data_IF_028335867528
#
_entry.id   IF_028335867528
#
_cell.length_a   1.000
_cell.length_b   1.000
_cell.length_c   1.000
_cell.angle_alpha   90.00
_cell.angle_beta   90.00
_cell.angle_gamma   90.00
#
_symmetry.space_group_name_H-M   'P 1'
#
loop_
_entity.id
_entity.type
_entity.pdbx_description
1 polymer ?
#
# COMPACT_ATOMS: atom_id res chain seq x y z
N UNK A 1 -13.15 -14.70 15.00
CA UNK A 1 -12.24 -14.51 15.64
C UNK A 1 -10.62 -14.92 15.24
N UNK A 2 -10.68 -16.36 13.88
CA UNK A 2 -9.43 -16.56 13.64
C UNK A 2 -8.74 -16.05 13.22
N UNK A 3 -8.50 -14.72 12.69
CA UNK A 3 -7.72 -13.81 11.98
C UNK A 3 -6.83 -12.56 13.43
N UNK A 4 -7.72 -13.03 14.45
CA UNK A 4 -7.78 -11.93 15.75
C UNK A 4 -6.26 -12.59 16.31
N UNK A 5 -5.27 -11.23 16.50
CA UNK A 5 -3.68 -11.68 17.22
C UNK A 5 -3.60 -11.41 18.83
N UNK A 6 -4.72 -10.65 18.86
CA UNK A 6 -4.57 -10.10 19.90
C UNK A 6 -4.00 -8.55 20.17
N UNK A 7 -4.20 -8.15 21.96
CA UNK A 7 -4.08 -6.78 21.99
C UNK A 7 -4.49 -5.69 20.56
N UNK A 8 -6.15 -6.13 19.90
CA UNK A 8 -6.29 -4.96 18.99
C UNK A 8 -5.91 -5.18 17.80
N UNK A 9 -4.69 -5.93 17.17
CA UNK A 9 -3.46 -6.67 16.24
C UNK A 9 -4.64 -7.71 15.55
N UNK A 10 -4.47 -7.90 14.41
CA UNK A 10 -5.29 -8.58 13.64
C UNK A 10 -4.17 -9.15 12.00
N UNK A 11 -4.13 -10.15 11.66
CA UNK A 11 -3.71 -10.72 10.63
C UNK A 11 -3.93 -9.65 9.06
N UNK A 12 -3.21 -9.99 8.39
CA UNK A 12 -3.44 -9.15 7.28
C UNK A 12 -3.76 -9.68 6.35
N UNK A 13 -4.92 -9.97 5.31
CA UNK A 13 -5.38 -10.90 4.28
C UNK A 13 -4.64 -10.13 2.77
N UNK A 14 -3.31 -11.32 2.68
CA UNK A 14 -2.00 -11.19 1.69
C UNK A 14 -2.75 -11.02 0.24
N UNK A 15 -3.56 -12.06 0.04
CA UNK A 15 -3.97 -11.98 -1.00
C UNK A 15 -5.83 -13.08 -0.92
N UNK A 16 -6.68 -12.79 -1.95
CA UNK A 16 -7.92 -13.49 -2.29
C UNK A 16 -8.42 -13.90 -3.66
N UNK A 17 -8.82 -15.23 -3.45
CA UNK A 17 -9.12 -15.94 -5.09
C UNK A 17 -10.58 -16.38 -4.79
N UNK A 18 -11.11 -16.03 -6.48
CA UNK A 18 -12.74 -16.80 -6.10
C UNK A 18 -12.75 -17.97 -6.36
N UNK A 19 -13.39 -19.07 -5.78
CA UNK A 19 -13.20 -20.30 -6.35
C UNK A 19 -13.83 -20.51 -7.92
N UNK A 20 -13.24 -21.79 -8.89
CA UNK A 20 -13.53 -21.42 -10.25
C UNK A 20 -14.88 -21.65 -10.80
N UNK A 21 -15.46 -22.70 -9.70
CA UNK A 21 -16.67 -23.55 -10.20
C UNK A 21 -17.63 -23.18 -9.72
N UNK A 22 -17.30 -22.18 -7.70
CA UNK A 22 -18.47 -21.80 -7.04
C UNK A 22 -18.30 -20.62 -6.54
N UNK A 23 -19.14 -19.59 -7.38
CA UNK A 23 -18.76 -17.86 -7.70
C UNK A 23 -19.00 -17.35 -6.37
N UNK A 24 -19.57 -18.30 -5.09
CA UNK A 24 -19.80 -17.42 -4.01
C UNK A 24 -18.94 -18.09 -3.06
N UNK A 25 -17.88 -18.77 -3.17
CA UNK A 25 -16.74 -19.65 -2.37
C UNK A 25 -15.91 -18.33 -2.89
N UNK A 26 -14.50 -18.20 -1.76
CA UNK A 26 -13.62 -17.21 -2.09
C UNK A 26 -12.67 -17.88 -1.22
N UNK A 27 -11.94 -18.00 -1.33
CA UNK A 27 -10.05 -18.21 -0.71
C UNK A 27 -9.42 -17.10 -0.31
N UNK A 28 -9.05 -16.65 0.78
CA UNK A 28 -8.07 -15.86 1.11
C UNK A 28 -7.04 -16.48 2.41
N UNK A 29 -5.74 -15.62 2.32
CA UNK A 29 -4.57 -15.91 2.48
C UNK A 29 -4.48 -14.96 3.54
N UNK A 30 -3.75 -15.19 5.15
CA UNK A 30 -3.17 -14.29 6.00
C UNK A 30 -1.40 -14.30 5.49
N UNK A 31 -0.81 -12.86 6.08
CA UNK A 31 -0.08 -12.67 5.39
C UNK A 31 1.10 -13.01 6.59
N UNK A 32 0.81 -13.06 7.86
CA UNK A 32 1.82 -13.63 9.14
C UNK A 32 1.50 -15.11 9.05
N UNK A 33 1.58 -15.89 7.95
CA UNK A 33 1.68 -17.65 7.94
C UNK A 33 0.71 -17.93 8.64
N UNK A 34 -0.78 -17.29 9.28
CA UNK A 34 -2.17 -18.19 9.63
C UNK A 34 -2.86 -19.06 8.41
N UNK A 35 -1.99 -19.09 7.55
CA UNK A 35 -2.39 -19.99 6.43
C UNK A 35 -3.86 -19.28 5.32
N UNK A 36 -4.42 -20.53 4.95
CA UNK A 36 -5.58 -20.09 3.76
C UNK A 36 -6.68 -20.76 4.93
N UNK A 37 -7.82 -19.43 4.32
CA UNK A 37 -8.94 -20.10 4.38
C UNK A 37 -10.40 -19.94 2.87
N UNK A 38 -11.13 -20.34 3.43
CA UNK A 38 -12.41 -20.61 2.27
C UNK A 38 -13.73 -20.63 2.96
N UNK A 39 -13.91 -19.63 2.44
CA UNK A 39 -15.62 -19.49 2.96
C UNK A 39 -16.50 -20.59 2.54
N UNK A 40 -18.20 -20.75 3.46
CA UNK A 40 -18.80 -21.39 2.89
C UNK A 40 -19.69 -20.64 1.58
N UNK A 41 -20.61 -20.71 1.08
CA UNK A 41 -21.18 -20.65 -0.18
C UNK A 41 -22.08 -19.00 0.50
N UNK A 42 -22.72 -18.69 1.50
CA UNK A 42 -23.20 -17.90 2.26
C UNK A 42 -22.11 -16.81 2.62
N UNK A 43 -20.46 -17.03 2.75
CA UNK A 43 -19.56 -16.55 3.43
C UNK A 43 -19.94 -16.32 4.83
N UNK A 44 -20.55 -16.97 5.68
CA UNK A 44 -20.52 -16.64 7.33
C UNK A 44 -19.67 -17.68 8.28
N UNK A 45 -19.20 -18.74 6.85
CA UNK A 45 -18.34 -19.88 8.20
C UNK A 45 -17.28 -19.95 7.01
N UNK A 46 -16.00 -20.30 7.49
CA UNK A 46 -14.47 -20.26 7.16
C UNK A 46 -13.95 -21.31 7.80
N UNK A 47 -13.37 -22.35 6.69
CA UNK A 47 -12.58 -23.82 7.07
C UNK A 47 -11.49 -23.52 6.73
N UNK A 48 -10.42 -23.79 7.42
CA UNK A 48 -8.67 -23.40 7.30
C UNK A 48 -8.37 -24.44 5.88
N UNK A 49 -7.88 -24.11 5.14
CA UNK A 49 -7.20 -25.21 4.31
C UNK A 49 -5.51 -25.60 5.09
N UNK A 50 -5.44 -27.12 4.77
CA UNK A 50 -4.50 -27.50 5.03
C UNK A 50 -3.21 -27.03 4.39
N UNK A 51 -2.33 -25.96 4.97
CA UNK A 51 -1.07 -25.58 4.39
C UNK A 51 0.07 -25.90 5.17
N UNK A 52 0.74 -26.66 4.46
CA UNK A 52 2.53 -26.69 4.62
C UNK A 52 3.45 -25.67 4.88
N UNK A 53 2.83 -24.05 4.96
CA UNK A 53 3.84 -23.20 5.58
C UNK A 53 4.00 -23.08 6.52
N UNK A 54 2.55 -23.24 7.67
CA UNK A 54 2.18 -23.42 8.82
C UNK A 54 3.33 -24.30 9.51
N UNK A 55 4.19 -24.68 9.32
CA UNK A 55 5.46 -25.72 9.46
C UNK A 55 7.05 -24.85 9.51
N UNK A 56 6.86 -23.76 7.97
CA UNK A 56 8.22 -23.29 7.80
C UNK A 56 7.99 -21.38 8.06
N UNK A 57 7.46 -21.04 8.34
CA UNK A 57 7.04 -19.77 8.28
C UNK A 57 7.17 -19.01 7.15
N UNK A 58 6.60 -19.77 6.10
CA UNK A 58 6.57 -19.34 4.47
C UNK A 58 5.80 -17.90 4.63
N UNK A 59 6.52 -16.51 3.75
CA UNK A 59 5.16 -15.95 3.71
C UNK A 59 3.99 -15.75 2.62
N UNK A 60 2.80 -16.20 2.05
CA UNK A 60 1.95 -16.27 1.28
C UNK A 60 2.11 -14.68 0.76
N UNK A 61 2.64 -14.65 -0.63
CA UNK A 61 2.74 -13.86 -1.61
C UNK A 61 1.33 -13.67 -2.84
N UNK A 62 1.44 -14.94 -3.04
CA UNK A 62 0.05 -15.04 -4.31
C UNK A 62 -0.79 -16.04 -3.79
N UNK A 63 -2.17 -15.70 -4.25
CA UNK A 63 -3.04 -17.25 -4.12
C UNK A 63 -4.00 -17.22 -5.18
N UNK A 64 -4.04 -17.96 -6.53
CA UNK A 64 -4.61 -18.08 -7.45
C UNK A 64 -4.78 -19.03 -7.99
N UNK A 65 -6.24 -18.76 -8.54
CA UNK A 65 -6.47 -20.30 -9.59
C UNK A 65 -5.94 -20.55 -11.05
N UNK A 66 -5.47 -21.57 -11.24
CA UNK A 66 -5.29 -21.85 -13.05
C UNK A 66 -5.73 -23.34 -13.23
N UNK A 67 -5.49 -22.94 -14.64
CA UNK A 67 -6.41 -24.45 -15.49
C UNK A 67 -4.78 -25.58 -15.07
N UNK A 68 -5.28 -26.48 -14.75
CA UNK A 68 -4.48 -27.78 -14.99
C UNK A 68 -3.56 -27.87 -16.19
N UNK A 69 -2.16 -28.26 -15.85
CA UNK A 69 -1.39 -28.77 -16.89
C UNK A 69 -1.66 -29.24 -17.89
N UNK A 70 -3.19 -30.11 -17.95
CA UNK A 70 -3.74 -30.50 -19.52
C UNK A 70 -4.80 -29.76 -19.64
N UNK A 71 -5.10 -28.41 -19.47
CA UNK A 71 -6.32 -27.78 -19.81
C UNK A 71 -7.51 -28.15 -19.15
N UNK A 72 -7.49 -29.73 -18.66
CA UNK A 72 -8.59 -30.22 -17.45
C UNK A 72 -8.50 -29.56 -15.93
N UNK A 73 -9.85 -29.53 -15.32
CA UNK A 73 -9.88 -28.96 -13.96
C UNK A 73 -9.33 -27.72 -13.52
N UNK A 74 -8.87 -27.59 -12.34
CA UNK A 74 -8.32 -26.44 -12.09
C UNK A 74 -7.38 -27.11 -10.57
N UNK A 75 -6.36 -26.28 -10.67
CA UNK A 75 -5.38 -25.94 -9.09
C UNK A 75 -4.90 -24.65 -8.77
N UNK A 76 -5.08 -25.04 -7.83
CA UNK A 76 -4.63 -23.80 -6.80
C UNK A 76 -3.57 -23.74 -6.61
N UNK A 77 -2.67 -22.36 -6.97
CA UNK A 77 -1.36 -22.05 -6.81
C UNK A 77 -0.95 -21.21 -5.49
N UNK A 78 -0.27 -21.76 -4.80
CA UNK A 78 0.00 -21.22 -3.52
C UNK A 78 1.81 -20.57 -3.35
N UNK A 79 1.99 -19.41 -4.20
CA UNK A 79 3.53 -19.09 -4.12
C UNK A 79 3.93 -18.20 -2.82
N UNK A 80 4.83 -18.93 -2.24
CA UNK A 80 5.58 -17.98 -0.98
C UNK A 80 6.65 -17.69 -1.24
N UNK A 81 7.59 -16.93 -0.59
CA UNK A 81 9.21 -16.00 -1.06
C UNK A 81 9.58 -17.37 -1.71
N UNK A 82 9.49 -18.59 -0.97
CA UNK A 82 10.90 -19.84 -1.51
C UNK A 82 10.34 -20.92 -2.22
N UNK A 83 8.79 -20.23 -2.20
CA UNK A 83 8.08 -22.04 -2.84
C UNK A 83 6.63 -22.10 -3.44
N UNK A 84 6.88 -22.47 -4.95
CA UNK A 84 5.82 -22.54 -4.95
C UNK A 84 4.86 -23.92 -5.04
N UNK A 85 3.92 -23.70 -4.35
CA UNK A 85 2.63 -24.90 -3.67
C UNK A 85 1.65 -24.91 -4.50
N UNK A 86 1.31 -26.49 -5.58
CA UNK A 86 0.37 -26.50 -6.37
C UNK A 86 -0.75 -27.47 -6.05
N UNK A 87 -1.82 -27.25 -5.65
CA UNK A 87 -3.44 -28.44 -5.15
C UNK A 87 -4.34 -28.40 -6.24
N UNK A 88 -4.74 -29.75 -6.13
CA UNK A 88 -6.26 -30.30 -6.97
C UNK A 88 -7.06 -30.31 -6.00
N UNK A 89 -8.44 -29.51 -6.22
CA UNK A 89 -9.63 -30.15 -5.80
C UNK A 89 -10.09 -31.87 -5.91
N UNK A 90 -9.83 -32.83 -4.94
CA UNK A 90 -10.37 -34.05 -5.39
C UNK A 90 -11.33 -34.58 -3.94
N UNK A 91 -12.32 -34.78 -4.22
CA UNK A 91 -13.58 -35.11 -3.51
C UNK A 91 -13.78 -34.21 -2.40
N UNK A 92 -13.76 -32.60 -2.42
CA UNK A 92 -13.57 -31.49 -1.71
C UNK A 92 -12.93 -31.53 -0.84
N UNK A 93 -11.60 -32.33 -1.01
CA UNK A 93 -10.45 -32.33 -0.52
C UNK A 93 -9.60 -31.44 -1.26
N UNK A 94 -8.51 -30.57 -0.76
CA UNK A 94 -7.28 -30.33 -1.49
C UNK A 94 -6.05 -31.07 -1.59
N UNK A 95 -5.84 -31.50 -2.39
CA UNK A 95 -4.56 -32.55 -2.19
C UNK A 95 -3.13 -32.06 -3.07
N UNK A 96 -1.95 -31.76 -2.31
CA UNK A 96 -0.84 -31.06 -2.66
C UNK A 96 -0.66 -32.16 -4.06
N UNK A 97 0.14 -32.28 -4.97
CA UNK A 97 0.59 -32.53 -6.83
C UNK A 97 1.85 -32.30 -6.61
N UNK A 98 2.68 -31.01 -6.47
CA UNK A 98 3.57 -30.50 -6.51
C UNK A 98 4.07 -29.73 -5.84
N UNK A 99 5.56 -29.81 -5.75
CA UNK A 99 6.03 -28.66 -4.89
C UNK A 99 7.42 -28.00 -6.17
N UNK A 100 7.25 -26.98 -6.52
CA UNK A 100 8.36 -26.19 -7.18
C UNK A 100 8.96 -25.17 -6.45
N UNK A 101 10.20 -25.11 -6.82
CA UNK A 101 10.77 -23.51 -6.40
C UNK A 101 10.01 -22.51 -7.38
N UNK A 102 9.90 -21.37 -7.02
CA UNK A 102 9.11 -20.25 -7.29
C UNK A 102 10.09 -20.22 -8.99
N UNK A 103 9.57 -20.07 -9.88
CA UNK A 103 10.31 -19.35 -11.28
C UNK A 103 10.73 -18.78 -10.91
N UNK A 104 12.38 -18.72 -11.35
CA UNK A 104 13.43 -17.31 -11.53
C UNK A 104 12.41 -15.91 -12.04
N UNK A 105 12.37 -15.25 -11.26
CA UNK A 105 11.35 -14.22 -11.52
C UNK A 105 12.06 -13.62 -13.35
N UNK A 106 11.15 -14.07 -14.00
CA UNK A 106 11.70 -13.41 -15.68
C UNK A 106 11.81 -12.27 -15.61
N UNK A 107 11.08 -11.85 -15.14
CA UNK A 107 11.56 -9.72 -15.08
C UNK A 107 12.65 -9.60 -14.53
N UNK A 108 13.37 -9.27 -15.80
CA UNK A 108 14.87 -8.67 -15.33
C UNK A 108 14.33 -7.27 -14.96
N UNK A 109 13.39 -6.74 -14.82
CA UNK A 109 13.29 -5.00 -14.54
C UNK A 109 12.90 -5.24 -13.13
N UNK A 110 11.95 -6.33 -12.53
CA UNK A 110 12.00 -6.53 -11.21
C UNK A 110 13.47 -7.00 -10.70
N UNK A 111 13.82 -7.78 -11.29
CA UNK A 111 15.17 -8.24 -10.34
C UNK A 111 16.46 -7.15 -10.40
N UNK A 112 16.45 -6.05 -11.20
CA UNK A 112 17.46 -5.15 -11.27
C UNK A 112 16.68 -3.78 -10.09
N UNK A 113 15.57 -3.85 -9.84
CA UNK A 113 14.86 -3.02 -8.70
C UNK A 113 15.04 -3.28 -7.67
N UNK A 114 14.81 -5.19 -7.07
CA UNK A 114 15.05 -6.20 -5.99
C UNK A 114 17.24 -5.59 -5.77
N UNK A 115 18.02 -5.61 -7.18
CA UNK A 115 18.88 -5.60 -6.68
C UNK A 115 19.61 -4.19 -6.30
N UNK A 116 18.82 -3.43 -6.87
CA UNK A 116 19.31 -2.03 -6.21
C UNK A 116 18.51 -1.48 -4.98
N UNK A 117 17.55 -2.05 -4.38
CA UNK A 117 16.87 -1.59 -3.16
C UNK A 117 17.50 -2.93 -1.82
N UNK A 118 18.47 -3.20 -2.31
CA UNK A 118 18.75 -4.80 -1.59
C UNK A 118 20.04 -3.71 -1.03
N UNK A 119 20.33 -4.17 0.60
CA UNK A 119 21.21 -3.59 1.24
C UNK A 119 20.71 -2.06 2.20
N UNK A 120 19.38 -1.71 1.72
CA UNK A 120 18.98 -0.30 1.86
C UNK A 120 18.61 -0.38 3.46
N UNK A 121 18.78 0.07 4.92
CA UNK A 121 18.74 0.30 5.82
C UNK A 121 18.54 2.05 6.19
N UNK A 122 17.14 2.01 6.58
CA UNK A 122 17.18 3.43 6.60
C UNK A 122 15.65 3.89 7.70
N UNK A 123 15.68 4.90 7.60
CA UNK A 123 14.33 5.48 8.43
C UNK A 123 13.40 6.26 7.69
N UNK A 124 12.26 6.46 8.19
CA UNK A 124 10.99 7.45 7.32
C UNK A 124 11.59 8.52 8.41
N UNK A 125 11.25 9.83 7.37
CA UNK A 125 11.18 11.06 7.91
C UNK A 125 10.61 11.66 7.26
N UNK A 126 9.43 12.41 8.22
CA UNK A 126 8.31 13.47 7.76
C UNK A 126 9.08 14.52 6.50
N UNK A 127 8.18 15.31 5.91
CA UNK A 127 8.56 16.72 5.35
C UNK A 127 8.98 17.75 6.36
N UNK A 128 8.32 17.59 7.63
CA UNK A 128 8.25 18.91 8.31
C UNK A 128 9.67 18.99 8.85
N UNK A 129 10.76 17.61 9.06
CA UNK A 129 12.07 17.41 10.02
C UNK A 129 12.99 16.94 8.62
N UNK A 130 12.73 17.21 7.37
CA UNK A 130 13.48 16.79 6.64
C UNK A 130 14.59 18.59 5.77
N UNK A 131 14.73 19.07 7.02
CA UNK A 131 15.14 20.40 6.73
C UNK A 131 16.18 21.02 7.71
N UNK A 132 16.91 21.64 7.35
CA UNK A 132 17.41 22.25 8.58
C UNK A 132 18.57 22.07 9.53
N UNK A 133 18.51 22.09 11.09
CA UNK A 133 19.32 21.33 11.72
C UNK A 133 18.54 19.80 12.02
N UNK A 134 17.39 19.60 11.75
CA UNK A 134 16.32 18.34 11.95
C UNK A 134 17.15 17.18 10.73
N UNK A 135 17.57 17.50 9.51
CA UNK A 135 17.85 17.07 8.37
C UNK A 135 19.40 16.84 9.22
N UNK A 136 19.89 17.67 9.58
CA UNK A 136 21.68 17.20 9.86
C UNK A 136 21.84 15.83 11.20
N UNK A 137 20.50 16.56 12.07
CA UNK A 137 19.87 15.06 13.63
C UNK A 137 20.21 14.09 12.73
N UNK A 138 19.29 13.72 11.69
CA UNK A 138 18.63 12.24 11.20
C UNK A 138 19.96 11.75 10.13
N UNK A 139 20.45 13.00 9.51
CA UNK A 139 21.30 11.87 8.71
C UNK A 139 22.83 11.64 10.07
N UNK A 140 23.38 12.95 10.25
CA UNK A 140 23.58 11.76 11.98
C UNK A 140 23.65 10.27 12.24
N UNK A 141 22.70 10.43 12.77
CA UNK A 141 21.92 9.42 13.49
C UNK A 141 21.93 7.89 12.28
N UNK A 142 21.53 8.14 11.12
CA UNK A 142 22.01 7.40 10.13
C UNK A 142 23.66 6.63 9.67
N UNK A 143 24.48 7.97 9.83
CA UNK A 143 25.74 7.26 9.80
C UNK A 143 26.35 6.82 11.08
N UNK A 144 26.29 7.03 12.02
CA UNK A 144 26.22 6.57 13.64
C UNK A 144 26.05 5.33 13.74
N UNK A 145 24.61 4.97 13.47
CA UNK A 145 24.40 3.70 13.33
C UNK A 145 23.98 2.39 12.22
N UNK A 146 25.01 2.87 11.37
CA UNK A 146 25.40 2.16 9.96
C UNK A 146 24.51 1.88 8.99
N UNK A 147 23.58 2.79 9.32
CA UNK A 147 21.95 2.97 8.06
C UNK A 147 22.92 3.55 7.34
N UNK A 148 22.20 3.59 5.92
CA UNK A 148 22.48 4.28 4.53
C UNK A 148 21.54 4.62 3.98
N UNK A 149 20.12 4.82 4.29
CA UNK A 149 18.57 5.41 3.15
C UNK A 149 17.94 6.00 4.15
N UNK A 150 17.11 7.29 3.46
CA UNK A 150 16.53 8.08 4.48
C UNK A 150 15.49 7.82 3.44
N UNK A 151 14.07 7.66 3.85
CA UNK A 151 13.03 7.86 2.66
C UNK A 151 12.09 8.99 3.31
N UNK A 152 11.75 10.05 2.39
CA UNK A 152 11.13 11.33 2.89
C UNK A 152 9.79 11.74 1.79
N UNK A 153 9.06 12.21 2.97
CA UNK A 153 8.03 13.05 1.99
C UNK A 153 8.20 13.74 0.89
N UNK A 154 7.87 13.72 -0.42
CA UNK A 154 7.77 14.78 -1.37
C UNK A 154 6.33 14.97 -2.19
N UNK A 155 5.70 14.64 -1.19
CA UNK A 155 4.42 13.97 -1.33
C UNK A 155 3.74 13.32 -0.56
N UNK A 156 3.16 14.36 0.29
CA UNK A 156 2.67 14.33 1.43
C UNK A 156 1.16 13.32 1.24
N UNK A 157 0.53 13.02 2.17
CA UNK A 157 -1.30 12.17 2.13
C UNK A 157 -2.12 13.46 2.19
N UNK A 158 -1.68 14.54 2.33
CA UNK A 158 -2.76 15.91 2.18
C UNK A 158 -2.65 16.53 0.64
N UNK A 159 -1.54 15.71 0.00
CA UNK A 159 -1.75 15.84 -0.99
C UNK A 159 -0.53 17.33 -1.85
N UNK A 160 0.33 17.71 -0.78
CA UNK A 160 1.26 19.19 -0.73
C UNK A 160 2.68 18.08 -1.27
N UNK A 161 2.97 18.87 -2.46
CA UNK A 161 4.15 18.79 -3.13
C UNK A 161 5.40 19.14 -2.48
N UNK A 162 5.76 18.91 -1.47
CA UNK A 162 6.79 19.52 -0.53
C UNK A 162 7.68 20.38 -0.35
N UNK A 163 8.44 20.14 -1.63
CA UNK A 163 9.82 20.72 -2.68
C UNK A 163 9.31 21.68 -3.76
N UNK A 164 10.43 22.40 -3.78
CA UNK A 164 9.63 23.57 -5.31
C UNK A 164 10.02 23.04 -6.22
N UNK A 165 9.22 21.86 -6.51
CA UNK A 165 8.92 21.25 -7.96
C UNK A 165 9.05 23.24 -9.22
N UNK A 166 9.62 22.01 -10.56
CA UNK A 166 9.44 22.90 -12.00
C UNK A 166 8.13 22.70 -12.45
N UNK A 167 7.03 21.86 -12.18
CA UNK A 167 5.93 21.41 -12.78
C UNK A 167 5.05 22.66 -12.14
N UNK A 168 4.14 23.08 -13.49
CA UNK A 168 3.02 23.77 -13.65
C UNK A 168 1.97 23.41 -13.12
N UNK A 169 1.58 22.22 -12.93
CA UNK A 169 0.39 21.31 -12.59
C UNK A 169 0.51 21.67 -11.05
N UNK A 170 1.20 21.35 -10.38
CA UNK A 170 1.22 21.66 -8.78
C UNK A 170 1.00 22.96 -8.35
N UNK A 171 1.48 23.78 -9.15
CA UNK A 171 0.88 25.43 -9.31
C UNK A 171 -0.75 25.77 -9.22
N UNK A 172 -1.34 25.17 -10.35
CA UNK A 172 -2.40 25.14 -10.55
C UNK A 172 -3.39 24.33 -10.03
N UNK A 173 -3.06 23.84 -9.11
CA UNK A 173 -3.59 22.59 -8.32
C UNK A 173 -3.62 23.35 -6.87
N UNK A 174 -2.64 24.45 -7.02
CA UNK A 174 -2.69 25.23 -5.02
C UNK A 174 -1.59 24.41 -4.18
N UNK A 175 -0.85 22.95 -5.02
CA UNK A 175 -0.34 21.84 -3.74
C UNK A 175 1.05 22.24 -3.84
N UNK A 176 1.32 23.20 -3.97
CA UNK A 176 3.32 23.55 -3.74
C UNK A 176 3.07 23.79 -2.42
N UNK A 177 3.92 23.21 -1.43
CA UNK A 177 4.61 23.88 0.61
C UNK A 177 5.76 24.46 0.02
N UNK A 178 6.85 23.99 -0.59
CA UNK A 178 7.80 23.99 -0.68
C UNK A 178 8.26 23.86 0.96
N UNK A 179 8.31 22.83 2.01
CA UNK A 179 8.82 22.88 3.18
C UNK A 179 10.05 22.30 2.56
N UNK A 180 10.70 21.90 2.08
CA UNK A 180 12.07 21.38 2.27
C UNK A 180 12.59 22.06 0.89
N UNK A 181 14.36 22.42 1.26
CA UNK A 181 15.14 22.85 0.22
C UNK A 181 15.25 21.53 -0.45
N UNK A 182 15.54 20.55 -1.84
CA UNK A 182 15.67 19.43 -1.95
C UNK A 182 16.71 19.54 -2.00
N UNK A 183 17.37 20.39 -2.85
CA UNK A 183 19.10 20.24 -3.06
C UNK A 183 20.00 19.96 -1.95
N UNK A 184 19.67 20.79 -1.45
CA UNK A 184 20.73 21.33 0.05
C UNK A 184 20.23 19.53 0.50
N UNK A 185 19.11 18.91 0.83
CA UNK A 185 18.67 17.73 1.29
C UNK A 185 19.29 16.16 0.50
N UNK A 186 19.58 16.69 -0.81
CA UNK A 186 20.25 15.97 -1.68
C UNK A 186 21.90 16.09 -1.68
N UNK A 187 21.85 16.93 -1.37
CA UNK A 187 23.51 17.21 -1.19
C UNK A 187 24.12 16.80 -0.05
N UNK A 188 23.25 17.23 1.41
CA UNK A 188 23.84 16.53 2.33
C UNK A 188 23.73 15.23 2.51
N UNK A 189 22.67 14.52 2.09
CA UNK A 189 22.73 12.64 2.29
C UNK A 189 23.42 12.01 1.11
N UNK A 190 23.71 12.59 0.09
CA UNK A 190 24.77 11.70 -0.94
C UNK A 190 26.39 12.25 -0.44
N UNK A 191 26.89 13.22 0.13
CA UNK A 191 28.26 13.55 0.96
C UNK A 191 27.86 12.34 1.42
N UNK A 192 27.28 12.07 2.43
CA UNK A 192 27.09 10.99 3.78
C UNK A 192 26.72 9.45 3.15
N UNK A 193 26.77 9.72 1.91
CA UNK A 193 26.49 8.27 1.47
C UNK A 193 25.36 7.74 1.69
N UNK A 194 24.15 8.75 2.07
CA UNK A 194 22.64 8.34 2.28
C UNK A 194 22.35 8.17 1.03
N UNK A 195 21.33 7.51 0.41
CA UNK A 195 20.55 6.72 -0.33
C UNK A 195 18.71 7.32 0.14
N UNK A 196 18.27 8.27 -0.83
CA UNK A 196 17.32 8.75 -0.36
C UNK A 196 16.03 8.17 -1.14
N UNK A 197 15.28 8.26 -0.39
CA UNK A 197 13.98 7.21 -1.29
C UNK A 197 12.55 8.76 -1.00
N UNK A 198 12.16 9.20 -2.19
CA UNK A 198 11.44 9.83 -2.16
C UNK A 198 9.87 9.33 -2.22
N UNK A 199 9.31 9.33 -1.13
CA UNK A 199 7.82 9.14 -0.42
C UNK A 199 7.07 9.94 -1.49
N UNK A 200 6.42 9.74 -2.29
CA UNK A 200 5.01 9.97 -3.11
C UNK A 200 3.73 8.67 -3.14
N UNK A 201 2.65 9.66 -2.09
CA UNK A 201 1.92 9.41 -1.75
C UNK A 201 0.70 9.85 -3.10
N UNK A 202 0.44 8.25 -3.84
CA UNK A 202 -0.49 8.52 -5.09
C UNK A 202 -1.86 9.00 -5.26
N UNK A 203 -3.17 8.17 -4.49
CA UNK A 203 -4.41 8.45 -4.12
C UNK A 203 -5.36 8.86 -3.63
N UNK A 204 -4.44 8.81 -1.87
CA UNK A 204 -5.09 9.77 -0.96
C UNK A 204 -4.44 11.27 -1.41
N UNK A 205 -4.95 11.76 -1.60
CA UNK A 205 -5.20 13.68 -2.34
C UNK A 205 -5.70 14.75 -2.14
N UNK A 206 -5.49 15.35 -0.81
CA UNK A 206 -6.67 16.43 -1.13
C UNK A 206 -6.52 17.45 -1.86
N UNK A 207 -5.56 17.92 -2.15
CA UNK A 207 -5.05 19.14 -3.01
C UNK A 207 -5.92 18.49 -4.75
N UNK A 208 -5.61 17.60 -5.23
CA UNK A 208 -6.23 17.31 -6.35
C UNK A 208 -7.44 16.55 -6.63
N UNK A 209 -7.82 16.02 -5.06
CA UNK A 209 -9.80 16.02 -4.72
C UNK A 209 -10.26 17.24 -4.67
N UNK A 210 -9.73 18.14 -4.41
CA UNK A 210 -10.85 19.55 -4.65
C UNK A 210 -10.13 20.36 -5.45
N UNK A 211 -9.80 19.84 -6.36
CA UNK A 211 -8.76 20.55 -7.54
C UNK A 211 -10.40 20.41 -8.87
N UNK A 212 -10.59 21.72 -9.96
CA UNK A 212 -11.48 21.26 -10.62
C UNK A 212 -12.86 20.86 -10.99
N UNK A 213 -13.05 21.44 -9.78
CA UNK A 213 -14.79 21.10 -9.41
C UNK A 213 -14.71 19.49 -8.52
N UNK A 214 -13.84 19.06 -7.71
CA UNK A 214 -13.72 17.59 -8.10
C UNK A 214 -14.07 16.59 -8.95
N UNK A 215 -13.69 16.82 -10.15
CA UNK A 215 -13.34 16.09 -11.49
C UNK A 215 -12.55 14.67 -11.13
N UNK A 216 -11.67 14.91 -10.61
CA UNK A 216 -11.12 13.32 -10.39
C UNK A 216 -11.12 12.99 -8.81
N UNK A 217 -12.19 13.27 -8.41
CA UNK A 217 -12.34 12.73 -6.98
C UNK A 217 -12.97 11.19 -7.30
N UNK A 218 -13.00 10.41 -6.75
CA UNK A 218 -13.71 8.56 -6.57
C UNK A 218 -15.34 9.32 -6.34
N UNK A 219 -16.46 8.78 -7.19
CA UNK A 219 -16.99 9.17 -6.97
C UNK A 219 -18.30 8.24 -6.18
N UNK A 220 -19.30 8.61 -5.37
CA UNK A 220 -20.19 8.13 -5.20
C UNK A 220 -21.51 8.24 -5.73
N UNK A 221 -21.78 6.38 -7.05
CA UNK A 221 -22.26 6.22 -7.61
C UNK A 221 -24.32 6.55 -6.83
N UNK A 222 -24.67 6.52 -5.35
CA UNK A 222 -25.30 6.56 -5.16
C UNK A 222 -25.96 7.85 -4.66
N UNK A 223 -24.99 8.58 -4.80
CA UNK A 223 -25.57 10.18 -3.75
C UNK A 223 -25.16 11.21 -4.63
N UNK A 224 -23.97 10.63 -6.61
CA UNK A 224 -23.77 11.87 -7.49
C UNK A 224 -23.14 12.27 -6.84
N UNK A 225 -22.48 12.08 -5.76
CA UNK A 225 -21.11 13.34 -5.42
C UNK A 225 -19.77 12.69 -5.12
N UNK A 226 -18.85 13.63 -4.85
CA UNK A 226 -17.09 12.92 -4.89
C UNK A 226 -17.38 12.13 -2.96
N UNK A 227 -16.89 10.78 -3.27
CA UNK A 227 -16.81 9.93 -2.22
C UNK A 227 -16.06 10.67 -1.14
N UNK A 228 -17.05 10.72 0.20
CA UNK A 228 -15.96 10.96 1.72
C UNK A 228 -16.26 9.56 2.48
N UNK A 229 -14.77 9.73 3.12
CA UNK A 229 -15.11 8.93 4.35
C UNK A 229 -15.13 10.20 5.63
N UNK A 230 -16.25 9.82 5.75
CA UNK A 230 -17.04 10.80 7.36
C UNK A 230 -16.56 10.36 8.83
N UNK A 231 -15.60 11.11 9.45
CA UNK A 231 -15.40 10.57 11.30
C UNK A 231 -16.70 11.54 11.97
N UNK A 232 -16.91 11.11 12.68
CA UNK A 232 -17.60 11.37 13.43
C UNK A 232 -16.85 11.98 14.49
N UNK A 233 -16.91 13.71 14.77
CA UNK A 233 -15.90 13.82 15.88
C UNK A 233 -16.51 13.69 17.17
N UNK A 234 -17.85 14.53 17.57
CA UNK A 234 -18.31 14.05 18.69
C UNK A 234 -19.16 12.97 19.23
N UNK A 235 -19.59 12.87 20.10
CA UNK A 235 -20.57 11.91 20.94
C UNK A 235 -20.72 12.70 22.36
N UNK A 236 -22.29 12.80 22.27
CA UNK A 236 -22.52 13.64 23.45
C UNK A 236 -22.40 14.09 25.20
N UNK A 237 -22.27 15.16 24.98
CA UNK A 237 -22.63 15.99 26.68
C UNK A 237 -22.20 17.07 26.62
N UNK A 238 -23.03 17.79 26.70
CA UNK A 238 -23.35 18.42 27.85
C UNK A 238 -24.59 19.25 28.04
N UNK A 239 -25.57 18.86 28.59
CA UNK A 239 -26.90 19.88 28.67
C UNK A 239 -27.18 21.04 29.03
N UNK A 240 -26.55 21.75 28.28
CA UNK A 240 -27.22 23.27 29.04
C UNK A 240 -27.91 23.86 27.82
N UNK A 241 -29.17 24.26 28.97
CA UNK A 241 -30.66 24.32 28.06
C UNK A 241 -31.18 23.40 27.01
N UNK A 242 -31.41 22.17 27.28
CA UNK A 242 -31.95 20.92 26.49
C UNK A 242 -32.25 20.83 24.83
N UNK A 243 -30.89 21.73 24.20
CA UNK A 243 -31.14 21.71 23.02
C UNK A 243 -30.15 20.41 22.66
N UNK A 244 -30.34 19.28 21.88
CA UNK A 244 -30.05 18.31 21.67
C UNK A 244 -29.12 18.85 20.61
N UNK A 245 -27.57 18.59 20.58
CA UNK A 245 -26.67 19.10 19.29
C UNK A 245 -26.44 17.97 18.24
N UNK A 246 -26.85 18.23 17.18
CA UNK A 246 -26.46 17.29 16.20
C UNK A 246 -25.23 16.70 15.71
N UNK A 247 -24.57 15.57 15.62
CA UNK A 247 -23.67 14.99 15.62
C UNK A 247 -22.67 15.75 14.51
N UNK A 248 -21.55 16.09 14.71
CA UNK A 248 -20.99 16.55 13.35
C UNK A 248 -19.82 16.11 13.08
N UNK A 249 -19.78 15.54 11.91
CA UNK A 249 -18.78 14.85 10.79
C UNK A 249 -17.80 15.62 10.19
N UNK A 250 -16.68 15.19 9.87
CA UNK A 250 -15.68 15.46 9.17
C UNK A 250 -15.36 14.74 8.15
N UNK A 251 -14.76 15.14 7.15
CA UNK A 251 -14.15 13.99 5.68
C UNK A 251 -12.63 13.98 6.67
N UNK A 252 -12.49 13.06 7.06
CA UNK A 252 -11.09 12.37 7.03
C UNK A 252 -9.73 12.16 5.73
N UNK A 253 -10.86 11.39 5.05
CA UNK A 253 -10.22 10.77 3.98
C UNK A 253 -10.27 11.84 2.30
N UNK A 254 -9.53 11.91 1.51
CA UNK A 254 -9.65 12.54 -0.50
C UNK A 254 -8.93 11.58 -1.11
N UNK A 255 -9.71 10.94 -1.74
CA UNK A 255 -9.53 9.81 -2.55
C UNK A 255 -9.60 10.27 -4.16
N UNK A 256 -8.42 10.32 -4.75
CA UNK A 256 -8.81 10.21 -6.34
C UNK A 256 -9.20 9.29 -7.05
N UNK A 257 -9.50 9.45 -8.33
CA UNK A 257 -10.07 8.29 -9.35
C UNK A 257 -8.17 7.48 -9.74
N UNK A 258 -8.55 6.15 -9.23
CA UNK A 258 -7.41 5.07 -9.73
C UNK A 258 -7.31 4.90 -11.51
N UNK A 259 -8.51 5.10 -11.76
CA UNK A 259 -8.39 4.98 -13.68
C UNK A 259 -8.48 6.51 -14.34
N UNK A 260 -8.11 7.10 -13.21
CA UNK A 260 -8.22 8.78 -14.51
C UNK A 260 -6.58 8.73 -14.90
N UNK A 261 -6.18 8.97 -15.59
CA UNK A 261 -5.02 9.01 -16.41
C UNK A 261 -4.53 10.48 -16.36
N UNK A 262 -5.02 11.08 -15.92
CA UNK A 262 -4.43 12.91 -15.03
C UNK A 262 -4.22 12.61 -14.19
N UNK A 263 -4.56 11.74 -13.17
CA UNK A 263 -4.01 11.41 -11.69
C UNK A 263 -2.50 10.46 -12.06
N UNK A 264 -2.10 9.49 -13.32
CA UNK A 264 -1.65 9.14 -12.87
C UNK A 264 -0.23 9.71 -13.83
N UNK A 265 -0.70 11.06 -14.97
CA UNK A 265 0.03 11.54 -15.34
C UNK A 265 0.66 12.44 -14.39
N UNK A 266 0.15 13.09 -13.55
CA UNK A 266 0.45 13.99 -12.38
C UNK A 266 1.64 13.24 -11.56
N UNK A 267 1.23 11.95 -11.14
CA UNK A 267 2.17 11.77 -9.47
C UNK A 267 3.43 10.85 -11.18
N UNK A 268 3.48 10.53 -11.97
CA UNK A 268 4.35 10.47 -12.99
C UNK A 268 5.39 11.21 -13.19
N UNK A 269 4.95 12.36 -13.59
CA UNK A 269 5.31 13.66 -13.86
C UNK A 269 6.14 14.30 -12.71
N UNK A 270 5.62 14.67 -10.89
CA UNK A 270 6.84 14.67 -9.96
C UNK A 270 7.70 13.37 -9.89
N UNK A 271 7.30 12.01 -9.93
CA UNK A 271 8.10 11.51 -9.76
C UNK A 271 9.30 11.01 -10.74
N UNK A 272 9.37 11.57 -11.97
CA UNK A 272 10.52 11.63 -13.32
C UNK A 272 11.45 13.15 -12.61
N UNK A 273 10.28 14.25 -12.34
CA UNK A 273 11.14 15.32 -12.36
C UNK A 273 12.28 14.97 -10.85
N UNK A 274 11.89 14.20 -10.22
CA UNK A 274 12.42 13.56 -8.76
C UNK A 274 13.91 12.97 -9.19
N UNK A 275 13.70 11.70 -9.97
CA UNK A 275 14.24 10.91 -10.65
C UNK A 275 15.16 11.80 -11.17
N UNK A 276 15.11 12.64 -12.35
CA UNK A 276 16.13 13.92 -12.66
C UNK A 276 16.52 14.49 -11.76
N UNK A 277 16.86 15.17 -10.55
CA UNK A 277 17.08 16.08 -9.64
C UNK A 277 18.34 15.00 -9.08
N UNK A 278 17.83 13.65 -9.00
CA UNK A 278 19.07 12.89 -8.69
C UNK A 278 18.32 12.60 -7.27
N UNK A 279 16.88 11.85 -6.92
CA UNK A 279 16.61 11.02 -5.79
C UNK A 279 16.78 9.44 -6.50
#
# INVERSE_FOLDING_TARGET
>A
RFIYRGAGFYEEISGISYHPEDREVILFSCGFGHGIYMSSNDRKSWARLDFPSSTHNEIIQQLQFKRGNNGKGWRLEVKTQNTSWHYTLHDQHWRLIEKTNPPEDADPFRQERIRRASNKFGIYVSSHYAQGEELDNHLNFLTEHGLNAMVVDLKDDYGWVTYDTRLELPYRIGSVSRRIELEQLLNKAHKRGIYVIARLVVFKDRQLYNYADHKYAVWNRNTDKPWRYLVKIEDEKIEENGERREARFVQNEYWVDPYSSFVWNYNLALAKELQQRGV
#
